data_IF_055595142108
#
_entry.id   IF_055595142108
#
_cell.length_a   1.000
_cell.length_b   1.000
_cell.length_c   1.000
_cell.angle_alpha   90.00
_cell.angle_beta   90.00
_cell.angle_gamma   90.00
#
_symmetry.space_group_name_H-M   'P 1'
#
loop_
_entity.id
_entity.type
_entity.pdbx_description
1 polymer ?
#
# COMPACT_ATOMS: atom_id res chain seq x y z
N UNK A 1 -13.92 -3.00 21.61
CA UNK A 1 -12.85 -2.13 21.35
C UNK A 1 -11.82 -2.46 20.37
N UNK A 2 -12.28 -1.58 19.16
CA UNK A 2 -12.00 -1.61 17.67
C UNK A 2 -11.24 -0.61 17.76
N UNK A 3 -9.90 -0.22 18.23
CA UNK A 3 -9.03 0.41 18.18
C UNK A 3 -7.93 -0.23 17.16
N UNK A 4 -8.98 -0.33 15.77
CA UNK A 4 -7.76 -0.21 14.49
C UNK A 4 -8.31 0.74 13.55
N UNK A 5 -8.10 2.03 13.71
CA UNK A 5 -7.93 3.40 13.26
C UNK A 5 -7.28 2.86 11.76
N UNK A 6 -7.74 2.78 10.46
CA UNK A 6 -7.22 2.18 9.64
C UNK A 6 -6.28 2.84 8.94
N UNK A 7 -4.56 2.53 9.83
CA UNK A 7 -3.63 2.55 9.02
C UNK A 7 -3.24 1.63 7.75
N UNK A 8 -3.24 2.32 6.54
CA UNK A 8 -3.85 3.43 5.78
C UNK A 8 -4.43 3.06 4.30
N UNK A 9 -5.57 3.41 4.01
CA UNK A 9 -6.19 2.88 2.27
C UNK A 9 -5.09 3.58 1.44
N UNK A 10 -3.81 3.39 1.53
CA UNK A 10 -2.46 3.80 0.64
C UNK A 10 -2.63 3.91 -0.42
N UNK A 11 -2.67 1.88 -0.86
CA UNK A 11 -3.32 1.94 -2.28
C UNK A 11 -3.94 2.19 -2.61
N UNK A 12 -5.96 2.03 -2.05
CA UNK A 12 -6.82 2.51 -2.42
C UNK A 12 -6.71 4.06 -2.42
N UNK A 13 -6.15 4.99 -2.05
CA UNK A 13 -6.30 6.16 -2.41
C UNK A 13 -5.17 6.56 -3.44
N UNK A 14 -4.00 5.62 -3.71
CA UNK A 14 -3.18 5.96 -4.85
C UNK A 14 -4.45 5.52 -6.35
N UNK A 15 -5.22 4.24 -5.72
CA UNK A 15 -6.22 3.79 -7.18
C UNK A 15 -7.16 5.11 -7.37
N UNK A 16 -7.72 5.31 -6.53
CA UNK A 16 -8.59 6.28 -6.62
C UNK A 16 -7.72 8.52 -7.69
N UNK A 17 -6.62 8.01 -6.81
CA UNK A 17 -6.15 9.24 -7.34
C UNK A 17 -5.33 9.38 -9.19
N UNK A 18 -5.49 7.54 -9.31
CA UNK A 18 -4.82 7.38 -10.91
C UNK A 18 -5.87 6.78 -11.25
N UNK A 19 -7.31 7.32 -11.58
CA UNK A 19 -8.15 6.99 -12.83
C UNK A 19 -8.97 6.48 -11.96
N UNK A 20 -9.19 6.16 -10.79
CA UNK A 20 -10.04 5.55 -9.93
C UNK A 20 -9.91 3.87 -10.70
N UNK A 21 -8.60 3.50 -10.65
CA UNK A 21 -7.99 1.96 -10.67
C UNK A 21 -8.82 0.88 -10.48
N UNK A 22 -9.33 -0.15 -11.02
CA UNK A 22 -10.31 -1.22 -10.12
C UNK A 22 -8.90 -2.13 -9.19
N UNK A 23 -8.94 -3.09 -8.99
CA UNK A 23 -8.43 -3.91 -7.83
C UNK A 23 -7.26 -4.73 -9.23
N UNK A 24 -8.31 -5.17 -10.68
CA UNK A 24 -7.39 -5.69 -11.12
C UNK A 24 -6.26 -5.19 -12.40
N UNK A 25 -6.52 -3.78 -12.36
CA UNK A 25 -5.70 -2.61 -12.91
C UNK A 25 -4.96 -2.56 -12.29
N UNK A 26 -4.53 -2.50 -10.83
CA UNK A 26 -3.77 -2.18 -9.75
C UNK A 26 -2.69 -3.27 -9.76
N UNK A 27 -3.88 -5.04 -10.01
CA UNK A 27 -2.53 -5.97 -10.11
C UNK A 27 -2.01 -6.35 -11.03
N UNK A 28 -2.25 -5.47 -12.45
CA UNK A 28 -1.22 -5.85 -13.79
C UNK A 28 0.22 -4.52 -13.74
N UNK A 29 -0.26 -3.71 -12.85
CA UNK A 29 1.21 -3.04 -12.63
C UNK A 29 2.72 -3.53 -12.31
N UNK A 30 2.39 -5.05 -11.34
CA UNK A 30 3.54 -5.77 -11.15
C UNK A 30 3.97 -6.63 -11.84
N UNK A 31 4.99 -7.60 -12.18
CA UNK A 31 5.19 -8.65 -12.46
C UNK A 31 6.25 -9.80 -11.53
N UNK A 32 5.39 -10.81 -11.67
CA UNK A 32 4.13 -11.02 -12.42
C UNK A 32 3.36 -10.43 -11.92
N UNK A 33 2.08 -10.55 -12.58
CA UNK A 33 0.79 -9.47 -12.44
C UNK A 33 0.48 -10.14 -10.63
N UNK A 34 -0.47 -9.48 -10.02
CA UNK A 34 -0.89 -9.72 -8.97
C UNK A 34 -2.35 -10.02 -9.18
N UNK A 35 -2.95 -11.29 -8.48
CA UNK A 35 -5.16 -10.83 -8.84
C UNK A 35 -5.59 -9.86 -7.59
N UNK A 36 -6.81 -9.81 -8.30
CA UNK A 36 -7.77 -8.63 -7.47
C UNK A 36 -7.46 -8.97 -5.89
N UNK A 37 -8.11 -10.52 -5.33
CA UNK A 37 -8.00 -10.67 -4.13
C UNK A 37 -6.65 -10.45 -3.14
N UNK A 38 -5.34 -10.63 -3.58
CA UNK A 38 -4.00 -10.61 -3.24
C UNK A 38 -4.17 -8.89 -2.53
N UNK A 39 -4.79 -8.15 -4.27
CA UNK A 39 -4.96 -6.77 -3.86
C UNK A 39 -5.81 -6.20 -2.54
N UNK A 40 -6.81 -6.45 -3.18
CA UNK A 40 -8.07 -6.58 -1.79
C UNK A 40 -7.30 -6.69 -0.53
N UNK A 41 -6.46 -7.80 0.09
CA UNK A 41 -5.85 -8.26 1.31
C UNK A 41 -4.99 -7.36 1.46
N UNK A 42 -3.85 -6.49 0.45
CA UNK A 42 -2.93 -5.66 0.82
C UNK A 42 -3.86 -4.44 1.66
N UNK A 43 -4.96 -4.21 0.87
CA UNK A 43 -5.40 -2.84 1.04
C UNK A 43 -6.25 -3.07 2.74
N UNK A 44 -6.22 -3.64 3.10
CA UNK A 44 -6.61 -4.66 4.46
C UNK A 44 -5.61 -4.16 5.49
N UNK A 45 -4.68 -4.63 5.26
CA UNK A 45 -3.03 -4.31 5.91
C UNK A 45 -2.52 -5.80 5.73
N UNK A 46 -3.45 -6.89 4.94
CA UNK A 46 -2.68 -7.67 4.98
C UNK A 46 -1.77 -8.06 3.67
N UNK A 47 -0.49 -7.18 3.97
CA UNK A 47 0.15 -6.77 2.94
C UNK A 47 1.41 -7.91 4.36
N UNK A 48 2.68 -8.22 3.02
CA UNK A 48 4.11 -8.86 3.91
C UNK A 48 4.74 -7.73 4.03
N UNK A 49 5.77 -7.34 4.83
CA UNK A 49 7.46 -6.56 4.43
C UNK A 49 8.04 -6.48 3.21
N UNK A 50 8.20 -7.94 2.41
CA UNK A 50 8.34 -7.96 0.94
C UNK A 50 7.66 -7.18 -0.03
N UNK A 51 6.24 -7.11 0.33
CA UNK A 51 5.20 -6.80 -0.96
C UNK A 51 5.18 -5.23 -0.69
N UNK A 52 5.26 -4.63 0.44
CA UNK A 52 5.29 -3.30 0.57
C UNK A 52 6.45 -2.78 -0.27
N UNK A 53 7.65 -3.18 0.44
CA UNK A 53 9.20 -2.98 -0.51
C UNK A 53 8.50 -2.76 -2.19
N UNK A 54 8.26 -4.05 -2.61
CA UNK A 54 7.33 -4.09 -4.01
C UNK A 54 6.48 -3.10 -4.41
N UNK A 55 5.54 -2.75 -3.93
CA UNK A 55 4.27 -1.40 -4.07
C UNK A 55 5.26 -0.40 -4.27
N UNK A 56 6.17 0.02 -2.88
CA UNK A 56 6.81 1.18 -2.62
C UNK A 56 7.70 1.06 -4.44
N UNK A 57 7.92 0.17 -4.90
CA UNK A 57 9.14 0.27 -6.51
C UNK A 57 7.84 1.06 -7.27
N UNK A 58 7.09 -0.14 -7.71
CA UNK A 58 5.58 -0.01 -8.50
C UNK A 58 4.96 1.29 -8.39
N UNK A 59 4.87 1.77 -7.24
CA UNK A 59 3.95 2.96 -7.08
C UNK A 59 4.53 4.24 -6.37
N UNK A 60 5.40 4.31 -6.04
CA UNK A 60 6.10 5.38 -5.21
C UNK A 60 5.47 5.58 -3.70
N UNK A 61 4.61 4.44 -3.32
CA UNK A 61 3.98 4.66 -1.78
C UNK A 61 5.12 4.19 -0.89
N UNK A 62 5.48 4.98 -0.11
CA UNK A 62 5.96 4.71 1.06
C UNK A 62 6.13 3.04 1.98
N UNK A 63 6.82 2.24 1.98
CA UNK A 63 6.54 1.41 2.51
C UNK A 63 6.07 1.64 4.12
N UNK A 64 6.64 2.81 4.38
CA UNK A 64 6.42 3.18 6.29
C UNK A 64 4.59 3.61 5.93
N UNK A 65 3.81 4.09 4.72
CA UNK A 65 2.56 3.74 5.04
C UNK A 65 1.75 2.84 4.69
N UNK A 66 2.40 1.88 4.37
CA UNK A 66 1.89 0.44 4.33
C UNK A 66 2.08 -0.71 5.53
N UNK A 67 3.01 -0.26 6.28
CA UNK A 67 3.29 -1.10 7.34
C UNK A 67 4.24 -0.33 7.96
N UNK A 68 3.60 0.78 8.62
CA UNK A 68 4.94 1.38 9.90
C UNK A 68 5.34 0.64 11.12
N UNK A 69 4.93 -0.21 11.77
CA UNK A 69 5.24 -1.15 12.45
C UNK A 69 6.01 -1.99 12.46
N UNK A 70 6.34 -2.09 10.82
CA UNK A 70 8.15 -3.08 10.23
C UNK A 70 8.85 -2.02 9.84
N UNK A 71 8.31 -0.43 9.53
CA UNK A 71 9.59 -0.17 8.50
C UNK A 71 9.52 1.21 9.85
N UNK A 72 8.71 1.71 10.46
CA UNK A 72 8.43 2.72 11.62
C UNK A 72 7.86 3.75 11.00
N UNK A 73 8.16 5.14 11.48
CA UNK A 73 7.00 6.07 11.20
C UNK A 73 7.41 6.61 9.90
N UNK A 74 6.79 6.92 9.33
CA UNK A 74 6.77 7.85 8.17
C UNK A 74 7.59 9.43 8.57
N UNK A 75 8.61 9.51 8.66
CA UNK A 75 9.41 10.82 9.21
C UNK A 75 9.59 11.69 7.96
N UNK A 76 8.37 12.82 7.90
CA UNK A 76 8.79 13.66 6.96
C UNK A 76 10.05 14.40 7.06
N UNK A 77 11.39 14.30 6.50
CA UNK A 77 12.66 15.48 6.83
C UNK A 77 12.17 16.69 6.17
N UNK A 78 11.50 17.61 7.16
CA UNK A 78 11.06 18.82 7.24
C UNK A 78 11.16 19.41 8.75
N UNK A 79 12.40 19.76 9.11
CA UNK A 79 13.17 19.93 9.89
C UNK A 79 14.39 19.92 9.62
N UNK A 80 15.10 21.19 9.04
CA UNK A 80 16.21 21.62 8.81
C UNK A 80 15.83 22.86 8.91
#
# INVERSE_FOLDING_TARGET
>A
MDTKAAITPAIALYREKHDRMTLEEFGKLFRPPVDKSTVLRWERGKITPLRAVMVEQVTGIPRQALLPEVFGPLVSEAAE
#
